data_IF_494230770626
#
_entry.id   IF_494230770626
#
_cell.length_a   1.000
_cell.length_b   1.000
_cell.length_c   1.000
_cell.angle_alpha   90.00
_cell.angle_beta   90.00
_cell.angle_gamma   90.00
#
_symmetry.space_group_name_H-M   'P 1'
#
loop_
_entity.id
_entity.type
_entity.pdbx_description
1 polymer ?
#
# COMPACT_ATOMS: atom_id res chain seq x y z
N UNK A 1 -2.22 -28.72 -5.83
CA UNK A 1 -2.31 -27.71 -5.09
C UNK A 1 -1.70 -26.92 -5.97
N UNK A 2 -1.89 -25.57 -6.45
CA UNK A 2 -1.12 -24.36 -6.79
C UNK A 2 0.09 -23.85 -5.69
N UNK A 3 1.19 -23.12 -6.18
CA UNK A 3 1.91 -22.63 -5.23
C UNK A 3 1.29 -21.43 -4.56
N UNK A 4 1.24 -21.11 -3.56
CA UNK A 4 0.48 -19.57 -2.59
C UNK A 4 1.26 -18.92 -2.60
N UNK A 5 1.10 -17.84 -2.75
CA UNK A 5 1.42 -16.30 -2.77
C UNK A 5 0.72 -15.06 -1.97
N UNK A 6 1.54 -14.68 -1.10
CA UNK A 6 1.18 -13.69 -0.26
C UNK A 6 1.52 -12.13 -0.37
N UNK A 7 0.86 -10.98 -0.93
CA UNK A 7 1.93 -10.17 -1.35
C UNK A 7 1.01 -8.71 -0.07
N UNK A 8 1.69 -8.10 0.13
CA UNK A 8 1.79 -6.89 0.88
C UNK A 8 2.33 -5.22 0.64
N UNK A 9 1.34 -4.30 0.25
CA UNK A 9 1.59 -2.73 0.16
C UNK A 9 1.45 -1.92 0.89
N UNK A 10 2.18 -1.11 1.30
CA UNK A 10 2.25 -0.28 2.40
C UNK A 10 2.08 1.03 2.24
N UNK A 11 1.68 1.77 2.21
CA UNK A 11 2.09 3.15 1.92
C UNK A 11 3.37 3.18 0.49
N UNK A 12 4.50 3.48 1.03
CA UNK A 12 5.73 3.47 -0.09
C UNK A 12 6.55 2.47 0.02
N UNK A 13 6.00 1.33 0.36
CA UNK A 13 7.11 -0.05 0.57
C UNK A 13 6.27 -1.37 0.01
N UNK A 14 6.96 -2.28 -0.07
CA UNK A 14 5.93 -3.63 -0.35
C UNK A 14 6.81 -4.53 0.59
N UNK A 15 6.18 -5.63 1.26
CA UNK A 15 6.85 -7.35 1.71
C UNK A 15 6.01 -8.66 0.55
N UNK A 16 6.82 -9.55 0.70
CA UNK A 16 6.65 -10.42 -0.23
C UNK A 16 6.70 -11.42 0.67
N UNK A 17 5.79 -12.79 0.45
CA UNK A 17 5.64 -13.93 1.35
C UNK A 17 5.63 -15.10 0.01
N UNK A 18 6.54 -15.75 -0.48
CA UNK A 18 6.30 -16.88 -1.06
C UNK A 18 6.62 -18.14 0.10
N UNK A 19 5.59 -19.13 -0.35
CA UNK A 19 5.66 -20.45 0.82
C UNK A 19 6.53 -21.25 0.38
N UNK A 20 7.74 -20.87 -0.37
CA UNK A 20 8.85 -22.02 -0.54
C UNK A 20 10.22 -21.57 0.12
N UNK A 21 11.01 -22.59 0.54
CA UNK A 21 12.17 -22.96 1.49
C UNK A 21 12.09 -22.13 2.55
N UNK A 22 12.36 -22.99 3.93
CA UNK A 22 12.39 -22.34 5.10
C UNK A 22 14.03 -22.09 5.60
N UNK A 23 14.17 -20.70 4.97
CA UNK A 23 15.23 -20.03 5.73
C UNK A 23 15.01 -19.15 6.54
N UNK A 24 14.68 -18.47 7.67
CA UNK A 24 14.40 -17.17 8.57
C UNK A 24 15.70 -16.22 8.14
N UNK A 25 15.23 -14.77 7.60
CA UNK A 25 16.31 -13.80 7.33
C UNK A 25 15.73 -12.63 8.43
N UNK A 26 15.92 -12.69 9.94
CA UNK A 26 15.47 -11.59 10.87
C UNK A 26 15.97 -10.07 11.07
N UNK A 27 16.36 -9.98 10.09
CA UNK A 27 16.38 -8.55 10.01
C UNK A 27 15.23 -7.02 9.27
N UNK A 28 14.38 -7.25 9.72
CA UNK A 28 13.18 -6.31 9.41
C UNK A 28 12.61 -5.97 10.80
N UNK A 29 13.18 -5.26 12.68
CA UNK A 29 12.86 -4.79 12.91
C UNK A 29 11.74 -3.61 12.91
N UNK A 30 10.95 -3.15 12.24
CA UNK A 30 9.69 -1.98 12.40
C UNK A 30 8.83 -2.16 11.93
N UNK A 31 7.59 -3.38 12.21
CA UNK A 31 6.86 -3.98 11.45
C UNK A 31 5.56 -2.98 11.55
N UNK A 32 4.80 -2.59 10.41
CA UNK A 32 3.25 -2.09 10.73
C UNK A 32 2.54 -3.11 11.12
N UNK A 33 1.26 -3.00 11.34
CA UNK A 33 0.09 -3.68 11.83
C UNK A 33 -0.22 -4.69 10.43
N UNK A 34 -0.04 -4.24 9.32
CA UNK A 34 0.01 -4.93 7.77
C UNK A 34 1.24 -5.97 8.04
N UNK A 35 2.06 -5.97 8.45
CA UNK A 35 3.46 -6.45 8.99
C UNK A 35 2.78 -7.64 9.39
N UNK A 36 2.21 -6.96 10.76
CA UNK A 36 1.90 -7.72 11.66
C UNK A 36 1.10 -9.00 11.49
N UNK A 37 -0.46 -8.50 10.96
CA UNK A 37 -0.93 -9.39 10.07
C UNK A 37 -0.38 -10.49 8.91
N UNK A 38 0.73 -9.91 8.25
CA UNK A 38 1.21 -11.04 7.34
C UNK A 38 1.58 -11.97 7.72
N UNK A 39 2.66 -11.31 8.95
CA UNK A 39 3.79 -12.54 9.69
C UNK A 39 2.83 -13.49 10.45
N UNK A 40 1.34 -13.18 11.01
CA UNK A 40 0.31 -14.22 11.54
C UNK A 40 -0.77 -14.89 10.19
N UNK A 41 -1.31 -14.40 9.59
CA UNK A 41 -1.53 -14.83 8.77
C UNK A 41 -0.84 -16.03 7.86
N UNK A 42 0.44 -16.12 7.68
CA UNK A 42 0.86 -17.30 6.89
C UNK A 42 1.81 -18.21 7.94
N UNK A 43 2.00 -18.10 8.99
CA UNK A 43 2.60 -18.79 10.09
C UNK A 43 3.94 -20.18 9.71
N UNK A 44 4.62 -18.96 8.77
CA UNK A 44 5.76 -19.74 8.52
C UNK A 44 7.13 -19.36 8.18
N UNK A 45 8.00 -19.85 7.87
CA UNK A 45 9.43 -18.84 7.50
C UNK A 45 9.45 -18.00 6.56
N UNK A 46 9.22 -16.69 6.34
CA UNK A 46 8.90 -15.48 5.03
C UNK A 46 10.23 -15.03 4.58
N UNK A 47 10.29 -15.41 2.94
CA UNK A 47 11.01 -14.47 2.52
C UNK A 47 10.58 -13.20 2.42
N UNK A 48 10.95 -11.94 3.31
CA UNK A 48 11.09 -10.88 3.34
C UNK A 48 11.40 -9.75 2.35
N UNK A 49 11.25 -9.70 1.03
CA UNK A 49 11.48 -8.91 -0.07
C UNK A 49 10.27 -7.33 0.72
N UNK A 50 12.05 -6.62 1.53
CA UNK A 50 11.51 -5.65 1.76
C UNK A 50 11.99 -4.59 1.03
N UNK A 51 11.57 -3.11 0.09
CA UNK A 51 11.78 -2.23 -0.81
C UNK A 51 11.80 -1.80 1.26
N UNK A 52 12.66 -0.91 2.02
CA UNK A 52 12.91 0.07 2.92
C UNK A 52 12.33 1.29 2.15
N UNK A 53 11.49 2.23 2.80
CA UNK A 53 10.92 3.73 2.52
C UNK A 53 12.15 4.29 2.80
N UNK A 54 13.19 3.74 3.85
CA UNK A 54 14.20 4.62 4.59
C UNK A 54 14.96 5.10 3.27
N UNK A 55 15.54 4.43 1.81
CA UNK A 55 16.31 4.77 1.07
C UNK A 55 14.69 5.69 -0.17
N UNK A 56 14.89 6.83 0.46
CA UNK A 56 13.63 7.78 -0.68
C UNK A 56 14.00 8.32 -1.60
N UNK A 57 12.87 7.67 -2.18
CA UNK A 57 12.60 7.53 -3.96
C UNK A 57 11.72 6.70 -4.43
N UNK A 58 11.31 6.34 -4.25
CA UNK A 58 10.69 4.80 -5.16
C UNK A 58 8.90 5.28 -5.06
N UNK A 59 8.78 5.50 -6.27
CA UNK A 59 7.25 5.34 -6.65
C UNK A 59 6.34 4.59 -6.45
N UNK A 60 5.12 4.60 -6.38
CA UNK A 60 4.40 3.73 -6.71
C UNK A 60 4.33 2.22 -7.74
N UNK A 61 4.60 3.01 -8.88
CA UNK A 61 4.93 2.27 -10.29
C UNK A 61 6.06 1.79 -10.02
N UNK A 62 7.38 2.00 -9.11
CA UNK A 62 8.21 1.35 -8.73
C UNK A 62 7.98 0.41 -7.86
N UNK A 63 7.30 0.35 -6.86
CA UNK A 63 7.05 -0.70 -5.65
C UNK A 63 6.10 -1.85 -6.62
N UNK A 64 4.98 -1.46 -7.69
CA UNK A 64 4.17 -2.49 -8.14
C UNK A 64 4.87 -2.84 -9.42
N UNK A 65 6.15 -2.83 -10.09
CA UNK A 65 6.65 -3.09 -11.34
C UNK A 65 8.01 -4.44 -10.12
N UNK A 66 8.39 -3.84 -9.11
CA UNK A 66 9.18 -4.48 -8.36
C UNK A 66 8.51 -5.82 -8.02
N UNK A 67 6.96 -5.69 -7.23
CA UNK A 67 6.31 -6.98 -7.03
C UNK A 67 5.93 -7.53 -8.45
N UNK A 68 5.69 -7.36 -9.53
CA UNK A 68 5.21 -8.08 -10.63
C UNK A 68 6.63 -8.76 -11.36
N UNK A 69 8.02 -7.98 -10.64
CA UNK A 69 9.26 -8.54 -11.27
C UNK A 69 9.21 -9.62 -10.45
N UNK A 70 8.88 -9.83 -9.02
CA UNK A 70 9.55 -10.75 -8.32
C UNK A 70 8.34 -11.80 -8.01
N UNK A 71 7.26 -11.74 -8.41
CA UNK A 71 5.89 -12.53 -9.07
C UNK A 71 6.44 -13.22 -10.28
N UNK A 72 6.42 -12.61 -11.25
CA UNK A 72 7.13 -13.65 -12.48
C UNK A 72 8.35 -14.64 -12.22
N UNK A 73 9.58 -14.13 -11.16
CA UNK A 73 10.56 -14.75 -11.65
C UNK A 73 10.03 -15.82 -10.40
N UNK A 74 9.16 -16.15 -9.84
CA UNK A 74 8.82 -16.70 -8.90
C UNK A 74 7.35 -17.94 -9.15
N UNK A 75 6.70 -17.60 -10.20
CA UNK A 75 5.59 -18.37 -11.13
C UNK A 75 5.78 -18.64 -12.07
N UNK A 76 6.33 -19.74 -12.44
CA UNK A 76 6.29 -20.48 -13.71
C UNK A 76 5.31 -20.33 -14.70
N UNK A 77 5.56 -20.53 -15.90
CA UNK A 77 4.44 -20.51 -16.92
C UNK A 77 3.94 -19.04 -17.27
N UNK A 78 4.72 -17.95 -16.70
CA UNK A 78 4.05 -16.60 -17.30
C UNK A 78 5.16 -16.39 -18.78
N UNK A 79 4.35 -15.92 -19.71
CA UNK A 79 4.92 -15.91 -20.74
C UNK A 79 4.85 -14.57 -21.31
N UNK A 80 5.67 -13.72 -21.35
CA UNK A 80 5.48 -12.11 -22.05
C UNK A 80 5.85 -12.30 -23.91
N UNK A 81 4.58 -11.98 -24.74
CA UNK A 81 4.61 -11.64 -25.72
C UNK A 81 4.77 -10.12 -26.19
N UNK A 82 5.32 -9.65 -27.00
CA UNK A 82 5.39 -8.19 -27.55
C UNK A 82 4.77 -8.28 -28.88
N UNK A 83 3.40 -7.93 -29.34
CA UNK A 83 2.98 -8.50 -30.43
C UNK A 83 2.71 -6.79 -30.84
N UNK A 84 2.84 -6.56 -32.75
CA UNK A 84 2.30 -5.36 -32.52
C UNK A 84 1.41 -5.41 -33.17
N UNK A 85 0.59 -4.68 -33.46
CA UNK A 85 -0.76 -4.37 -34.04
C UNK A 85 -0.75 -4.09 -35.78
N UNK A 86 -1.03 -4.70 -36.51
CA UNK A 86 -1.01 -4.58 -37.92
C UNK A 86 -1.79 -3.35 -38.15
N UNK A 87 -1.03 -2.16 -38.70
CA UNK A 87 -1.22 -0.85 -38.97
C UNK A 87 -2.78 -0.56 -39.75
N UNK A 88 -3.59 -1.80 -40.16
CA UNK A 88 -4.71 -1.99 -41.06
C UNK A 88 -5.68 -1.21 -40.57
N UNK A 89 -5.59 -0.80 -39.16
CA UNK A 89 -6.69 -0.47 -38.51
C UNK A 89 -6.77 1.18 -37.98
N UNK A 90 -5.23 1.67 -38.14
CA UNK A 90 -5.38 3.24 -37.09
C UNK A 90 -5.45 3.80 -38.84
N UNK A 91 -5.76 5.12 -38.62
CA UNK A 91 -5.75 6.76 -39.44
C UNK A 91 -4.21 6.87 -39.51
N UNK A 92 -3.88 6.93 -40.97
CA UNK A 92 -2.60 7.14 -41.52
C UNK A 92 -1.91 8.60 -41.05
N UNK A 93 -1.32 8.74 -39.85
CA UNK A 93 -0.91 9.40 -38.69
C UNK A 93 0.73 9.21 -38.72
N UNK A 94 0.87 8.36 -39.63
CA UNK A 94 2.90 7.97 -39.65
C UNK A 94 3.45 7.54 -38.38
N UNK A 95 2.70 7.46 -37.56
CA UNK A 95 3.06 6.37 -36.45
C UNK A 95 2.87 5.02 -36.21
N UNK A 96 4.07 4.68 -36.58
CA UNK A 96 4.60 2.80 -36.13
C UNK A 96 3.56 2.24 -35.41
N UNK A 97 2.84 1.02 -35.61
CA UNK A 97 1.76 0.52 -35.35
C UNK A 97 2.21 -0.01 -33.78
N UNK A 98 0.97 0.52 -32.89
CA UNK A 98 1.06 0.58 -31.28
C UNK A 98 1.31 -0.95 -30.87
N UNK A 99 2.84 -0.80 -29.96
CA UNK A 99 2.77 -2.06 -29.58
C UNK A 99 2.35 -2.46 -28.23
N UNK A 100 1.48 -3.53 -28.28
CA UNK A 100 0.30 -4.01 -27.56
C UNK A 100 1.53 -5.34 -26.92
N UNK A 101 1.92 -5.14 -25.66
CA UNK A 101 2.08 -5.95 -24.89
C UNK A 101 0.90 -7.24 -24.34
N UNK A 102 0.90 -8.18 -25.03
CA UNK A 102 0.18 -9.47 -24.14
C UNK A 102 0.97 -10.22 -23.58
N UNK A 103 0.43 -10.19 -22.26
CA UNK A 103 0.98 -11.22 -21.49
C UNK A 103 0.27 -13.05 -20.81
N UNK A 104 0.31 -13.92 -21.00
CA UNK A 104 -0.01 -15.15 -20.85
C UNK A 104 0.27 -16.25 -19.66
N UNK A 105 -0.43 -16.72 -19.04
CA UNK A 105 -0.07 -17.47 -18.01
C UNK A 105 -0.92 -18.76 -18.58
N UNK A 106 0.35 -19.68 -18.55
CA UNK A 106 0.11 -21.17 -18.81
C UNK A 106 -0.12 -22.07 -17.56
N UNK A 107 -0.74 -22.55 -16.82
CA UNK A 107 -0.52 -23.37 -15.21
C UNK A 107 0.37 -24.52 -15.64
N UNK A 108 1.42 -24.32 -14.65
CA UNK A 108 1.95 -25.48 -14.26
C UNK A 108 1.59 -26.95 -13.77
N UNK A 109 2.48 -28.01 -13.87
CA UNK A 109 1.49 -29.36 -13.10
C UNK A 109 1.10 -29.21 -11.78
N UNK A 110 1.54 -28.39 -11.39
CA UNK A 110 0.92 -28.38 -9.43
C UNK A 110 -0.28 -27.22 -9.61
N UNK A 111 -0.43 -26.92 -11.00
CA UNK A 111 -2.00 -26.04 -11.25
C UNK A 111 -1.99 -24.31 -11.15
N UNK A 112 -2.74 -23.63 -11.06
CA UNK A 112 -2.89 -22.18 -10.83
C UNK A 112 -2.89 -21.67 -9.68
N UNK A 113 -1.86 -20.93 -9.24
CA UNK A 113 -1.33 -20.31 -7.89
C UNK A 113 -2.19 -19.78 -7.04
N UNK A 114 -2.60 -19.73 -5.81
CA UNK A 114 -3.24 -19.06 -5.31
C UNK A 114 -2.49 -17.52 -4.73
N UNK A 115 -3.22 -16.55 -4.48
CA UNK A 115 -2.83 -15.35 -4.91
C UNK A 115 -3.70 -14.93 -3.48
N UNK A 116 -2.81 -14.04 -2.66
CA UNK A 116 -3.73 -13.39 -1.02
C UNK A 116 -2.71 -11.92 -1.60
N UNK A 117 -3.26 -10.99 -1.32
CA UNK A 117 -3.26 -9.28 -1.41
C UNK A 117 -3.89 -8.83 -0.36
N UNK A 118 -2.73 -7.84 0.28
CA UNK A 118 -2.94 -6.77 1.14
C UNK A 118 -2.29 -5.77 1.03
N UNK A 119 -3.27 -4.21 0.70
CA UNK A 119 -3.03 -3.22 0.74
C UNK A 119 -3.13 -1.98 1.48
N UNK A 120 -2.18 -0.82 2.17
CA UNK A 120 -3.01 0.10 3.42
C UNK A 120 -2.53 1.26 2.60
N UNK A 121 -3.34 2.42 2.69
CA UNK A 121 -3.04 3.56 2.35
C UNK A 121 -2.64 3.40 0.71
N UNK A 122 -1.73 4.28 0.33
CA UNK A 122 -1.27 4.02 -1.36
C UNK A 122 -0.99 2.55 -2.10
N UNK A 123 -0.73 1.84 -0.60
CA UNK A 123 -0.30 0.32 -0.65
C UNK A 123 -1.83 -0.39 -1.46
N UNK A 124 -2.86 0.19 -0.85
CA UNK A 124 -4.36 0.07 -1.26
C UNK A 124 -4.40 -0.10 -2.48
N UNK A 125 -4.14 0.60 -3.35
CA UNK A 125 -4.43 1.53 -4.62
C UNK A 125 -3.27 0.47 -5.63
N UNK A 126 -2.11 0.20 -4.91
CA UNK A 126 -0.67 -0.82 -5.58
C UNK A 126 -0.91 -2.06 -5.57
N UNK A 127 -1.99 -2.57 -4.81
CA UNK A 127 -2.70 -3.80 -4.48
C UNK A 127 -3.78 -4.38 -5.19
N UNK A 128 -4.56 -3.44 -5.51
CA UNK A 128 -5.64 -3.21 -6.82
C UNK A 128 -5.16 -3.36 -8.46
N UNK A 129 -4.07 -2.17 -8.72
CA UNK A 129 -2.95 -2.58 -9.77
C UNK A 129 -2.45 -3.64 -9.85
N UNK A 130 -2.12 -4.25 -9.08
CA UNK A 130 -1.15 -5.59 -8.57
C UNK A 130 -2.27 -6.53 -9.62
N UNK A 131 -3.39 -6.40 -8.51
CA UNK A 131 -4.81 -7.56 -9.31
C UNK A 131 -5.00 -7.33 -10.80
N UNK A 132 -4.92 -6.17 -11.06
CA UNK A 132 -5.80 -6.01 -12.25
C UNK A 132 -4.53 -6.32 -13.00
N UNK A 133 -2.87 -6.39 -12.83
CA UNK A 133 -2.14 -6.97 -13.81
C UNK A 133 -2.18 -8.53 -13.89
N UNK A 134 -3.00 -9.32 -12.65
CA UNK A 134 -3.23 -10.52 -12.28
C UNK A 134 -4.41 -10.76 -13.14
N UNK A 135 -5.22 -10.64 -13.29
CA UNK A 135 -6.46 -10.32 -14.33
C UNK A 135 -5.82 -10.56 -15.85
N UNK A 136 -5.20 -9.83 -16.01
CA UNK A 136 -4.44 -9.54 -17.74
C UNK A 136 -3.68 -10.83 -17.52
N UNK A 137 -3.39 -11.86 -17.03
CA UNK A 137 -2.49 -13.07 -16.72
C UNK A 137 -3.87 -13.92 -16.56
N UNK A 138 -5.27 -13.90 -16.51
CA UNK A 138 -6.24 -14.87 -15.79
C UNK A 138 -6.13 -15.31 -14.71
N UNK A 139 -5.07 -14.71 -13.81
CA UNK A 139 -4.69 -15.64 -12.72
C UNK A 139 -5.96 -14.89 -11.58
N UNK A 140 -6.74 -15.75 -10.68
CA UNK A 140 -7.63 -15.72 -10.15
C UNK A 140 -7.24 -15.06 -8.76
N UNK A 141 -7.62 -13.99 -7.90
CA UNK A 141 -7.15 -13.54 -6.82
C UNK A 141 -8.14 -14.52 -5.44
N UNK A 142 -7.38 -14.93 -4.72
CA UNK A 142 -8.58 -15.51 -3.25
C UNK A 142 -8.71 -14.83 -2.73
N UNK A 143 -8.44 -13.37 -2.48
CA UNK A 143 -8.42 -12.36 -0.84
C UNK A 143 -8.00 -11.44 -1.62
N UNK A 144 -8.63 -10.10 -1.13
CA UNK A 144 -7.82 -8.83 -1.43
C UNK A 144 -7.94 -8.14 -0.22
N UNK A 145 -6.99 -7.86 1.13
CA UNK A 145 -7.68 -7.09 2.47
C UNK A 145 -6.77 -5.48 1.97
N UNK A 146 -8.31 -4.70 2.21
CA UNK A 146 -7.52 -3.59 1.85
C UNK A 146 -8.12 -2.50 3.03
N UNK A 147 -6.82 -1.65 3.70
CA UNK A 147 -7.08 -0.91 4.78
C UNK A 147 -6.67 0.79 4.26
N UNK A 148 -7.93 1.15 4.24
CA UNK A 148 -8.57 2.54 3.98
C UNK A 148 -7.19 2.96 2.74
N UNK A 149 -7.72 2.20 1.41
CA UNK A 149 -7.24 2.51 -0.15
C UNK A 149 -7.32 3.91 -0.61
N UNK A 150 -6.50 4.69 -0.28
CA UNK A 150 -6.30 5.93 -1.48
C UNK A 150 -5.63 5.82 -2.51
N UNK A 151 -5.96 6.55 -3.81
CA UNK A 151 -5.41 6.82 -4.93
C UNK A 151 -5.08 8.32 -4.35
N UNK A 152 -3.65 8.56 -4.66
CA UNK A 152 -2.76 9.81 -4.74
C UNK A 152 -1.74 9.79 -6.03
N UNK A 153 -2.20 8.63 -6.75
CA UNK A 153 -0.76 9.02 -7.58
C UNK A 153 -1.67 8.70 -9.33
N UNK A 154 -1.68 9.94 -9.80
CA UNK A 154 -2.27 10.86 -11.20
C UNK A 154 -1.46 9.81 -12.27
N UNK A 155 -0.16 9.42 -12.09
CA UNK A 155 0.57 8.73 -13.12
C UNK A 155 0.04 7.04 -13.33
N UNK A 156 -0.24 6.49 -12.16
CA UNK A 156 -0.88 4.77 -12.38
C UNK A 156 -2.66 4.68 -12.63
N UNK A 157 -3.30 5.77 -12.51
CA UNK A 157 -4.49 5.48 -13.05
C UNK A 157 -4.50 5.36 -14.59
N UNK A 158 -3.63 6.08 -15.37
CA UNK A 158 -3.61 6.49 -16.30
C UNK A 158 -3.36 5.11 -17.47
N UNK A 159 -2.20 4.23 -16.51
CA UNK A 159 -1.72 2.87 -16.92
C UNK A 159 -2.91 2.00 -17.05
N UNK A 160 -3.03 1.77 -15.53
CA UNK A 160 -4.15 0.46 -15.34
C UNK A 160 -5.40 0.50 -14.83
N UNK A 161 -5.62 1.79 -14.65
CA UNK A 161 -7.39 2.19 -15.10
C UNK A 161 -8.44 1.67 -13.86
N UNK A 162 -7.66 1.77 -12.68
CA UNK A 162 -8.43 0.80 -11.58
C UNK A 162 -8.87 1.93 -10.60
N UNK A 163 -10.30 2.22 -11.39
CA UNK A 163 -11.10 2.77 -9.81
C UNK A 163 -11.75 1.73 -8.72
N UNK A 164 -11.73 0.71 -9.43
CA UNK A 164 -13.02 -0.28 -8.70
C UNK A 164 -11.75 -1.38 -8.59
N UNK A 165 -12.64 -2.28 -7.91
CA UNK A 165 -11.56 -3.72 -7.09
C UNK A 165 -11.82 -5.20 -8.83
N UNK A 166 -10.78 -5.21 -8.81
CA UNK A 166 -10.87 -5.61 -10.47
C UNK A 166 -11.56 -7.59 -10.19
N UNK A 167 -12.24 -7.78 -11.57
CA UNK A 167 -13.48 -8.91 -11.65
C UNK A 167 -12.11 -9.76 -11.47
N UNK A 168 -11.15 -10.59 -11.36
CA UNK A 168 -10.25 -11.50 -10.53
C UNK A 168 -10.24 -11.68 -9.30
N UNK A 169 -10.55 -10.77 -8.85
CA UNK A 169 -10.54 -11.17 -7.09
C UNK A 169 -11.89 -11.41 -6.66
N UNK A 170 -11.56 -12.99 -5.93
CA UNK A 170 -12.94 -13.40 -5.43
C UNK A 170 -13.50 -12.87 -3.99
N UNK A 171 -13.10 -12.75 -3.28
CA UNK A 171 -13.16 -12.03 -1.78
C UNK A 171 -12.40 -10.80 -1.47
N UNK A 172 -13.03 -9.68 -0.99
CA UNK A 172 -12.43 -8.48 -0.84
C UNK A 172 -13.29 -7.90 0.38
N UNK A 173 -11.88 -7.34 1.65
CA UNK A 173 -12.79 -6.64 2.54
C UNK A 173 -12.11 -5.66 2.32
N UNK A 174 -12.66 -4.50 2.59
CA UNK A 174 -11.95 -3.10 2.36
C UNK A 174 -12.75 -2.43 3.48
N UNK A 175 -11.98 -2.08 4.77
CA UNK A 175 -11.72 -1.21 5.78
C UNK A 175 -11.84 0.27 5.40
N UNK A 176 -12.93 1.10 5.51
CA UNK A 176 -12.15 2.52 5.31
C UNK A 176 -12.78 3.30 6.26
N UNK A 177 -12.10 4.41 6.40
CA UNK A 177 -12.53 5.39 7.51
C UNK A 177 -13.92 5.91 7.43
N UNK A 178 -14.12 6.51 8.52
CA UNK A 178 -15.94 7.21 8.54
C UNK A 178 -15.70 8.76 8.14
N UNK A 179 -16.19 8.88 6.87
CA UNK A 179 -15.87 10.14 6.07
C UNK A 179 -16.43 11.04 7.09
N UNK A 180 -17.18 10.86 8.05
CA UNK A 180 -17.92 12.37 9.39
C UNK A 180 -16.66 12.48 10.48
N UNK A 181 -15.32 11.73 10.30
CA UNK A 181 -14.12 11.97 10.97
C UNK A 181 -13.58 13.17 10.40
N UNK A 182 -13.66 13.34 9.08
CA UNK A 182 -12.65 14.67 8.42
C UNK A 182 -11.72 14.06 7.86
N UNK A 183 -11.36 13.76 6.73
CA UNK A 183 -9.94 13.55 6.28
C UNK A 183 -9.60 15.06 5.51
N UNK A 184 -8.13 15.00 5.38
CA UNK A 184 -7.15 16.40 4.37
C UNK A 184 -8.64 16.45 3.11
N UNK A 185 -8.53 17.17 2.08
CA UNK A 185 -9.22 17.13 1.27
C UNK A 185 -8.57 16.61 0.17
N UNK A 186 -8.91 16.19 -0.72
CA UNK A 186 -8.31 14.95 -1.38
C UNK A 186 -7.80 13.52 -1.03
N UNK A 187 -8.04 13.48 0.11
CA UNK A 187 -7.73 12.06 0.12
C UNK A 187 -9.09 10.73 0.37
N UNK A 188 -9.91 11.30 -0.96
CA UNK A 188 -11.01 9.93 -1.43
C UNK A 188 -10.29 8.84 -1.31
N UNK A 189 -11.20 7.81 -0.93
CA UNK A 189 -11.02 6.36 -0.91
C UNK A 189 -11.26 5.89 -2.43
N UNK A 190 -10.16 5.26 -2.85
CA UNK A 190 -10.54 4.19 -3.91
C UNK A 190 -10.62 2.78 -3.84
N UNK A 191 -11.25 2.12 -4.50
CA UNK A 191 -11.99 0.80 -4.43
C UNK A 191 -12.95 0.52 -3.86
N UNK A 192 -14.45 1.64 -3.66
CA UNK A 192 -15.22 1.18 -3.02
C UNK A 192 -16.61 1.24 -4.01
N UNK A 193 -16.03 1.08 -4.93
CA UNK A 193 -17.47 0.13 -5.88
C UNK A 193 -16.71 -1.13 -6.17
N UNK A 194 -18.22 -1.88 -5.82
CA UNK A 194 -18.15 -3.42 -5.55
C UNK A 194 -19.03 -3.94 -6.98
N UNK A 195 -18.61 -4.84 -7.45
CA UNK A 195 -19.13 -5.57 -8.59
C UNK A 195 -20.40 -7.01 -7.05
N UNK A 196 -21.73 -6.55 -7.63
CA UNK A 196 -22.29 -7.13 -6.48
C UNK A 196 -22.57 -8.80 -6.57
N UNK A 197 -22.15 -9.12 -7.60
CA UNK A 197 -22.51 -10.83 -7.54
C UNK A 197 -21.04 -11.41 -7.18
N UNK A 198 -19.83 -10.47 -6.16
CA UNK A 198 -19.20 -11.14 -5.38
C UNK A 198 -19.18 -10.69 -4.02
N UNK A 199 -18.21 -11.88 -3.64
CA UNK A 199 -18.10 -11.34 -1.68
C UNK A 199 -17.39 -10.36 -1.67
N UNK A 200 -17.41 -9.08 -1.59
CA UNK A 200 -17.04 -8.25 -1.18
C UNK A 200 -17.82 -6.96 -0.31
N UNK A 201 -16.81 -6.74 0.62
CA UNK A 201 -17.64 -6.23 2.05
C UNK A 201 -16.65 -4.81 2.30
N UNK A 202 -17.56 -3.74 2.31
CA UNK A 202 -16.90 -2.45 2.53
C UNK A 202 -17.52 -2.05 4.13
N UNK A 203 -16.87 -1.63 4.65
CA UNK A 203 -17.20 -1.26 6.64
C UNK A 203 -16.31 -0.02 6.46
N UNK A 204 -17.55 0.80 7.33
CA UNK A 204 -16.93 1.95 8.07
C UNK A 204 -16.64 1.89 9.22
N UNK A 205 -15.47 2.16 9.32
CA UNK A 205 -14.58 2.50 10.55
C UNK A 205 -14.32 3.32 11.66
N UNK A 206 -14.40 4.27 13.12
CA UNK A 206 -14.50 5.42 13.30
C UNK A 206 -13.00 5.54 13.66
N UNK A 207 -12.25 5.82 13.11
CA UNK A 207 -10.38 6.35 13.28
C UNK A 207 -9.97 7.21 12.14
N UNK A 208 -8.99 7.73 12.29
CA UNK A 208 -7.67 8.13 11.65
C UNK A 208 -7.34 7.55 10.13
N UNK A 209 -6.71 7.65 9.14
CA UNK A 209 -5.63 7.12 8.16
C UNK A 209 -4.92 6.19 8.91
N UNK A 210 -4.18 6.68 9.50
CA UNK A 210 -3.37 5.81 10.17
C UNK A 210 -4.00 4.96 11.49
N UNK A 211 -4.75 5.06 12.59
CA UNK A 211 -5.60 3.97 13.09
C UNK A 211 -6.15 3.03 11.85
N UNK A 212 -6.52 2.91 10.65
CA UNK A 212 -6.86 2.23 9.95
C UNK A 212 -5.74 1.31 9.09
N UNK A 213 -4.65 1.52 9.92
CA UNK A 213 -3.17 1.50 9.32
C UNK A 213 -2.60 0.73 10.90
N UNK A 214 -3.71 0.54 11.38
CA UNK A 214 -2.83 -0.23 12.74
C UNK A 214 -2.12 1.06 13.51
N UNK A 215 -1.89 2.07 13.24
CA UNK A 215 -0.80 3.06 14.32
C UNK A 215 -2.04 4.24 14.48
N UNK A 216 -2.96 3.79 15.61
CA UNK A 216 -3.59 4.86 16.01
C UNK A 216 -2.50 5.74 16.65
N UNK A 217 -2.99 7.34 16.91
CA UNK A 217 -2.27 8.31 17.07
C UNK A 217 -2.38 8.19 18.65
N UNK A 218 -1.54 7.67 19.61
CA UNK A 218 -1.36 7.64 20.91
C UNK A 218 -0.87 9.20 21.26
N UNK A 219 -1.82 10.01 21.36
CA UNK A 219 -1.14 11.67 21.88
C UNK A 219 -1.84 11.72 22.88
N UNK A 220 -1.74 11.61 24.20
CA UNK A 220 -2.36 12.09 25.45
C UNK A 220 -1.62 13.60 25.17
N UNK A 221 -0.76 14.11 24.53
CA UNK A 221 0.11 15.32 24.36
C UNK A 221 0.64 15.63 22.58
N UNK A 222 -0.76 16.13 22.09
CA UNK A 222 -0.12 16.80 21.29
C UNK A 222 0.18 18.43 21.60
N UNK A 223 1.35 18.20 20.93
CA UNK A 223 1.99 19.96 20.83
C UNK A 223 0.98 20.76 20.73
N UNK A 224 0.41 22.12 21.56
CA UNK A 224 -0.45 23.28 20.69
C UNK A 224 -0.19 23.53 19.56
N UNK A 225 1.37 23.59 19.30
CA UNK A 225 1.68 23.79 17.44
C UNK A 225 0.97 22.99 16.66
N UNK A 226 1.00 21.90 16.61
CA UNK A 226 0.71 20.58 15.69
C UNK A 226 -0.56 20.78 16.04
N UNK A 227 -1.66 20.57 17.05
CA UNK A 227 -2.72 20.94 17.03
C UNK A 227 -3.33 22.40 16.34
N UNK A 228 -2.27 23.44 16.53
CA UNK A 228 -2.96 24.21 15.49
C UNK A 228 -2.45 24.33 13.86
N UNK A 229 -1.56 23.40 13.73
CA UNK A 229 -1.17 23.38 12.47
C UNK A 229 -2.35 22.35 11.67
N UNK A 230 -2.68 21.44 12.51
CA UNK A 230 -3.34 20.58 12.33
C UNK A 230 -4.86 21.18 11.63
N UNK A 231 -5.54 22.13 12.89
CA UNK A 231 -6.54 22.97 12.71
C UNK A 231 -6.34 23.98 11.61
N UNK A 232 -4.96 24.66 11.36
CA UNK A 232 -4.81 25.56 10.18
C UNK A 232 -5.32 25.33 8.91
N UNK A 233 -5.61 23.49 8.31
CA UNK A 233 -5.43 23.07 7.39
C UNK A 233 -5.56 21.53 6.63
N UNK A 234 -5.44 20.65 7.55
CA UNK A 234 -5.91 19.02 7.93
C UNK A 234 -6.66 18.85 8.77
N UNK A 235 -7.97 18.90 9.04
CA UNK A 235 -9.36 18.93 9.61
C UNK A 235 -8.81 16.95 10.05
N UNK A 236 -8.16 17.09 11.25
CA UNK A 236 -8.39 16.01 12.36
C UNK A 236 -9.39 16.16 13.09
N UNK A 237 -10.29 15.61 13.24
CA UNK A 237 -11.34 15.59 14.65
C UNK A 237 -10.88 15.03 15.68
N UNK A 238 -10.38 15.58 17.10
CA UNK A 238 -9.33 15.00 17.84
C UNK A 238 -10.77 13.74 17.96
N UNK A 239 -9.84 12.41 17.35
CA UNK A 239 -10.51 11.20 17.90
C UNK A 239 -10.45 10.60 18.79
N UNK A 240 -10.93 9.93 19.79
CA UNK A 240 -10.49 9.28 21.44
C UNK A 240 -9.11 8.17 20.78
N UNK A 241 -7.87 8.10 21.65
CA UNK A 241 -7.07 7.57 21.61
C UNK A 241 -7.38 5.83 21.83
N UNK A 242 -8.91 5.92 22.40
CA UNK A 242 -9.21 4.40 22.76
C UNK A 242 -10.20 4.41 21.79
N UNK A 243 -11.22 5.05 21.10
CA UNK A 243 -11.61 4.73 19.80
C UNK A 243 -10.58 4.40 18.67
N UNK A 244 -9.65 5.36 18.04
CA UNK A 244 -8.14 4.38 17.44
C UNK A 244 -7.86 2.95 17.48
N UNK A 245 -8.00 3.19 18.99
CA UNK A 245 -7.24 1.65 18.69
C UNK A 245 -8.13 0.39 18.98
N UNK A 246 -9.68 0.94 19.33
CA UNK A 246 -10.23 -0.30 18.90
C UNK A 246 -10.47 -0.59 17.56
N UNK A 247 -10.63 0.88 16.93
CA UNK A 247 -11.05 1.02 15.58
C UNK A 247 -9.77 0.02 14.85
N UNK A 248 -8.76 0.20 15.46
CA UNK A 248 -7.77 -0.65 14.59
C UNK A 248 -7.86 -2.07 14.60
N UNK A 249 -8.25 -2.69 16.13
CA UNK A 249 -8.24 -3.80 15.84
C UNK A 249 -9.76 -4.36 15.55
N UNK A 250 -10.71 -3.62 15.33
CA UNK A 250 -12.25 -4.09 15.00
C UNK A 250 -11.67 -4.27 12.93
N UNK A 251 -10.74 -3.09 12.58
CA UNK A 251 -10.25 -3.31 11.38
C UNK A 251 -9.55 -4.26 11.08
N UNK A 252 -9.08 -5.19 11.67
CA UNK A 252 -7.86 -6.56 12.21
C UNK A 252 -8.85 -7.29 11.61
N UNK A 253 -9.95 -7.47 12.47
CA UNK A 253 -10.46 -8.64 12.79
C UNK A 253 -11.59 -8.52 11.19
N UNK A 254 -12.10 -7.20 10.75
CA UNK A 254 -12.75 -7.38 9.51
C UNK A 254 -11.79 -7.67 8.23
N UNK A 255 -10.93 -7.32 8.22
CA UNK A 255 -10.15 -7.67 6.82
C UNK A 255 -9.14 -8.56 7.26
N UNK A 256 -8.82 -9.43 8.49
CA UNK A 256 -8.45 -10.86 8.88
C UNK A 256 -9.17 -11.62 8.49
N UNK A 257 -10.03 -11.55 8.93
CA UNK A 257 -10.76 -12.96 9.28
C UNK A 257 -11.30 -14.13 8.70
N UNK A 258 -11.32 -13.82 7.04
CA UNK A 258 -11.81 -14.99 6.17
C UNK A 258 -10.27 -15.32 5.75
N UNK A 259 -9.34 -14.55 5.95
CA UNK A 259 -8.01 -15.25 5.65
C UNK A 259 -7.14 -16.00 6.52
N UNK A 260 -7.73 -15.68 7.77
CA UNK A 260 -7.10 -16.49 8.75
C UNK A 260 -7.94 -17.67 9.06
N UNK A 261 -8.96 -18.41 8.83
CA UNK A 261 -10.29 -18.82 8.89
C UNK A 261 -9.73 -19.95 7.80
N UNK A 262 -9.55 -19.55 6.49
CA UNK A 262 -9.16 -20.54 5.68
C UNK A 262 -7.67 -21.19 5.24
N UNK A 263 -6.81 -20.58 6.65
CA UNK A 263 -5.86 -21.35 7.08
C UNK A 263 -5.21 -22.16 7.97
N UNK A 264 -6.25 -22.54 8.96
CA UNK A 264 -6.90 -23.34 9.92
C UNK A 264 -6.17 -22.24 11.22
N UNK A 265 -5.87 -21.23 11.48
CA UNK A 265 -5.17 -20.74 12.73
C UNK A 265 -6.38 -19.83 13.40
N UNK A 266 -6.97 -20.39 14.57
CA UNK A 266 -7.73 -19.43 15.20
C UNK A 266 -7.07 -18.60 16.22
N UNK A 267 -7.32 -17.49 16.46
CA UNK A 267 -7.44 -16.80 17.72
C UNK A 267 -6.26 -16.31 17.78
N UNK A 268 -5.59 -14.95 17.46
CA UNK A 268 -5.00 -13.92 18.69
C UNK A 268 -4.89 -12.22 17.91
N UNK A 269 -5.45 -11.95 18.12
CA UNK A 269 -5.32 -10.80 18.35
C UNK A 269 -5.86 -9.80 19.33
N UNK A 270 -4.42 -9.46 19.72
CA UNK A 270 -4.19 -8.64 20.58
C UNK A 270 -2.89 -7.55 20.32
N UNK A 271 -2.87 -6.59 20.64
CA UNK A 271 -2.21 -5.48 19.75
C UNK A 271 -1.06 -5.36 21.19
N UNK A 272 -0.06 -5.72 20.90
CA UNK A 272 1.28 -5.25 21.82
C UNK A 272 1.61 -4.11 21.22
N UNK A 273 1.21 -3.48 22.54
CA UNK A 273 1.79 -1.84 22.80
C UNK A 273 3.37 -1.95 22.43
N UNK A 274 3.93 -0.71 21.38
CA UNK A 274 5.10 -0.77 21.21
C UNK A 274 6.03 -0.90 22.58
N UNK A 275 7.07 -1.39 22.55
CA UNK A 275 8.23 -1.30 23.59
C UNK A 275 8.48 0.40 23.81
N UNK A 276 8.49 0.86 24.94
CA UNK A 276 9.40 1.83 25.55
C UNK A 276 10.76 2.24 24.84
N UNK A 277 11.40 1.26 24.89
CA UNK A 277 12.65 1.57 23.93
C UNK A 277 12.48 2.13 22.33
N UNK A 278 11.36 1.76 21.82
CA UNK A 278 11.34 1.94 20.20
C UNK A 278 10.44 2.99 20.23
N UNK A 279 9.32 3.52 21.37
CA UNK A 279 9.50 4.82 21.22
C UNK A 279 10.23 5.59 21.45
N UNK A 280 11.37 5.64 22.38
CA UNK A 280 12.51 6.94 22.95
C UNK A 280 13.18 6.59 21.48
N UNK A 281 13.62 5.29 20.96
CA UNK A 281 14.61 5.67 19.62
C UNK A 281 13.57 6.45 18.59
N UNK A 282 12.31 6.11 18.57
CA UNK A 282 11.57 7.25 17.03
C UNK A 282 11.67 8.09 17.47
N UNK A 283 11.60 8.99 18.77
CA UNK A 283 11.80 10.38 19.08
C UNK A 283 13.17 10.69 19.12
N UNK A 284 14.50 10.20 19.14
CA UNK A 284 15.27 10.45 19.32
C UNK A 284 15.67 11.23 17.56
N UNK A 285 15.17 10.01 16.51
CA UNK A 285 15.55 10.06 15.47
C UNK A 285 14.50 11.17 14.60
N UNK A 286 13.90 11.45 15.39
CA UNK A 286 12.89 12.74 14.63
C UNK A 286 13.57 13.97 15.45
N UNK A 287 14.09 13.83 16.53
CA UNK A 287 14.60 15.16 17.14
C UNK A 287 16.06 15.38 16.48
N UNK A 288 16.50 14.62 15.88
CA UNK A 288 18.20 14.38 14.66
C UNK A 288 17.83 14.91 13.36
N UNK A 289 16.69 14.39 13.03
CA UNK A 289 16.03 15.14 11.64
C UNK A 289 15.79 16.44 11.79
N UNK A 290 14.72 17.11 13.22
CA UNK A 290 14.58 18.16 13.47
C UNK A 290 15.46 19.31 13.31
N UNK A 291 16.85 18.55 14.01
CA UNK A 291 18.01 19.48 14.41
C UNK A 291 18.75 19.62 12.78
N UNK A 292 18.93 18.35 11.71
CA UNK A 292 19.25 18.84 10.93
C UNK A 292 18.77 19.83 9.47
N UNK A 293 16.63 19.94 10.00
CA UNK A 293 16.00 20.73 9.23
C UNK A 293 16.71 22.22 9.71
N UNK A 294 16.61 22.28 10.57
CA UNK A 294 17.18 23.69 11.51
C UNK A 294 18.54 24.13 11.25
N UNK A 295 19.29 23.34 11.30
CA UNK A 295 21.00 23.85 10.57
C UNK A 295 20.94 24.07 9.26
N UNK A 296 19.82 23.09 8.41
CA UNK A 296 20.28 23.87 7.35
C UNK A 296 19.10 25.31 6.51
N UNK A 297 18.41 25.56 7.40
CA UNK A 297 17.72 26.58 7.75
C UNK A 297 18.66 27.42 7.83
N UNK A 298 19.73 27.39 9.27
CA UNK A 298 20.28 28.84 9.48
C UNK A 298 21.65 28.77 8.78
N UNK A 299 21.80 27.71 8.17
CA UNK A 299 23.15 27.70 6.95
C UNK A 299 22.51 29.06 6.01
N UNK A 300 21.27 28.44 5.27
CA UNK A 300 20.73 29.42 4.35
C UNK A 300 20.48 30.97 4.56
N UNK A 301 19.88 31.30 5.91
CA UNK A 301 20.22 32.96 6.42
C UNK A 301 21.56 33.09 6.78
N UNK A 302 22.21 32.66 6.87
CA UNK A 302 24.06 33.37 7.16
C UNK A 302 24.60 33.09 5.87
N UNK A 303 24.41 32.62 4.78
CA UNK A 303 24.98 32.76 3.32
C UNK A 303 23.62 32.64 2.47
N UNK A 304 23.21 34.04 2.34
CA UNK A 304 21.62 34.21 1.34
C UNK A 304 22.52 34.34 0.41
N UNK A 305 22.27 32.91 -1.00
CA UNK A 305 22.31 33.41 -2.15
C UNK A 305 22.39 34.58 -2.84
N UNK A 306 23.41 34.51 -3.34
CA UNK A 306 23.82 36.27 -4.02
C UNK A 306 22.82 36.72 -4.82
N UNK A 307 21.85 37.91 -4.69
CA UNK A 307 21.34 38.35 -5.54
C UNK A 307 21.14 38.61 -7.06
N UNK A 308 21.75 37.76 -7.73
CA UNK A 308 21.50 37.09 -8.66
C UNK A 308 20.54 36.79 -9.43
N UNK A 309 19.89 36.04 -8.70
CA UNK A 309 18.80 35.14 -9.40
C UNK A 309 17.43 36.02 -8.91
N UNK A 310 17.16 37.18 -8.56
CA UNK A 310 16.24 37.99 -8.73
C UNK A 310 15.76 37.94 -9.95
N UNK A 311 14.45 37.40 -10.33
CA UNK A 311 14.13 36.96 -11.32
C UNK A 311 13.46 38.12 -12.38
N UNK A 312 14.47 37.82 -13.49
CA UNK A 312 13.48 38.40 -14.95
C UNK A 312 11.89 38.17 -14.97
N UNK A 313 10.89 39.35 -14.69
CA UNK A 313 10.18 39.13 -14.77
C UNK A 313 9.82 38.95 -16.19
N UNK A 314 9.01 38.06 -16.86
CA UNK A 314 8.31 37.64 -18.53
C UNK A 314 8.16 38.75 -19.09
N UNK A 315 8.72 39.55 -19.90
CA UNK A 315 8.03 40.87 -20.52
C UNK A 315 6.95 39.92 -21.65
N UNK A 316 5.30 40.04 -20.89
CA UNK A 316 4.04 39.99 -22.16
C UNK A 316 3.63 41.35 -21.74
#
# INVERSE_FOLDING_TARGET
MGKTYVFGFEGTGMGIISTENWRLNATLRKQSFVSQCFDRAVGGAVKHYGLSPDVGGFSCDDILREAIRVFEANCPGITRRVEYEAPEAMPRTGRGGARVERWTYTPGPEGPPVVFVFGYSRGGFIAMCFCEYLRRLGIQVRYLGLFDAVDRDISMDARYNVSDIPPNVLTCRHAIRDPKIGSRPLFGNTGTWMDPARDHKLKDFPGTHSAMGGFPLDTPELDPALSSRIAAGGGLLYVDPNQETAAARDVASFVGGPAVQLGGLASALVAIPPSRALVDRANRLLQERDARQRALRDAAVRDPLPPAYAWRRPLY
#
